data_IF_935661726100
#
_entry.id   IF_935661726100
#
_cell.length_a   1.000
_cell.length_b   1.000
_cell.length_c   1.000
_cell.angle_alpha   90.00
_cell.angle_beta   90.00
_cell.angle_gamma   90.00
#
_symmetry.space_group_name_H-M   'P 1'
#
loop_
_entity.id
_entity.type
_entity.pdbx_description
1 polymer ?
#
# COMPACT_ATOMS: atom_id res chain seq x y z
N UNK A 1 -5.25 -7.96 -5.84
CA UNK A 1 -4.92 -6.56 -4.66
C UNK A 1 -5.84 -7.08 -3.82
N UNK A 2 -6.48 -8.14 -3.93
CA UNK A 2 -8.12 -7.88 -2.95
C UNK A 2 -8.00 -7.65 -1.53
N UNK A 3 -7.03 -8.32 -1.19
CA UNK A 3 -6.71 -8.81 0.28
C UNK A 3 -6.05 -8.00 1.22
N UNK A 4 -5.09 -6.86 0.72
CA UNK A 4 -4.56 -5.61 0.79
C UNK A 4 -5.52 -4.70 1.48
N UNK A 5 -5.25 -3.80 2.29
CA UNK A 5 -6.13 -2.62 3.11
C UNK A 5 -4.64 -1.53 3.85
N UNK A 6 -4.87 -0.71 3.38
CA UNK A 6 -4.31 0.54 3.44
C UNK A 6 -4.16 0.81 5.05
N UNK A 7 -3.05 1.23 6.06
CA UNK A 7 -3.11 2.12 7.29
C UNK A 7 -1.26 2.60 7.32
N UNK A 8 -1.47 3.61 8.43
CA UNK A 8 -0.47 4.07 8.36
C UNK A 8 0.17 3.75 9.98
N UNK A 9 -0.48 3.18 10.56
CA UNK A 9 0.19 2.76 12.06
C UNK A 9 0.37 3.97 12.75
N UNK A 10 -0.21 4.99 12.90
CA UNK A 10 -0.29 6.55 13.27
C UNK A 10 -0.51 6.58 14.76
N UNK A 11 0.16 6.71 15.94
CA UNK A 11 1.08 8.10 15.65
C UNK A 11 2.40 7.36 15.51
N UNK A 12 2.60 6.34 15.21
CA UNK A 12 4.49 5.58 15.14
C UNK A 12 4.77 5.67 13.60
N UNK A 13 3.81 6.46 12.45
CA UNK A 13 4.28 6.89 11.20
C UNK A 13 3.00 7.88 10.61
N UNK A 14 3.03 8.84 9.62
CA UNK A 14 2.23 9.68 9.08
C UNK A 14 1.68 8.83 8.12
N UNK A 15 0.19 8.91 7.75
CA UNK A 15 0.02 8.82 6.65
C UNK A 15 0.49 8.76 5.60
N UNK A 16 1.52 10.23 5.17
CA UNK A 16 2.49 10.48 3.91
C UNK A 16 3.45 9.65 3.82
N UNK A 17 4.26 9.54 5.06
CA UNK A 17 5.63 8.44 4.87
C UNK A 17 4.73 7.03 4.46
N UNK A 18 4.05 6.37 4.87
CA UNK A 18 3.37 5.22 4.74
C UNK A 18 3.36 5.32 3.34
N UNK A 19 2.54 6.12 2.80
CA UNK A 19 2.03 6.21 1.61
C UNK A 19 3.46 6.49 0.59
N UNK A 20 4.51 7.62 0.82
CA UNK A 20 5.58 7.34 0.35
C UNK A 20 6.67 6.29 0.26
N UNK A 21 6.33 4.90 1.30
CA UNK A 21 6.92 3.73 1.60
C UNK A 21 6.26 2.77 0.78
N UNK A 22 4.81 2.80 0.28
CA UNK A 22 4.36 2.45 -0.01
C UNK A 22 4.07 2.22 -1.97
N UNK A 23 4.41 3.17 -2.33
CA UNK A 23 4.98 3.53 -3.61
C UNK A 23 6.46 3.65 -3.80
N UNK A 24 7.51 3.38 -2.96
CA UNK A 24 8.55 3.41 -3.02
C UNK A 24 9.20 1.60 -2.92
N UNK A 25 8.26 0.33 -2.62
CA UNK A 25 8.33 -0.47 -2.39
C UNK A 25 9.37 -1.52 -3.49
N UNK A 26 9.46 -1.07 -5.14
CA UNK A 26 9.93 -1.46 -5.54
C UNK A 26 11.36 -1.23 -5.86
N UNK A 27 12.01 0.21 -4.78
CA UNK A 27 13.40 0.19 -4.79
C UNK A 27 14.27 -1.12 -3.91
N UNK A 28 13.57 -1.67 -2.69
CA UNK A 28 14.02 -3.01 -2.03
C UNK A 28 14.13 -3.88 -3.03
N UNK A 29 13.78 -4.26 -4.10
CA UNK A 29 14.09 -5.43 -5.10
C UNK A 29 15.38 -5.13 -6.22
N UNK A 30 15.92 -3.96 -6.00
CA UNK A 30 17.36 -3.54 -6.82
C UNK A 30 18.11 -4.44 -7.13
N UNK A 31 18.51 -5.10 -7.78
CA UNK A 31 19.61 -6.12 -8.35
C UNK A 31 18.98 -7.69 -8.18
N UNK A 32 17.22 -7.89 -7.71
CA UNK A 32 17.40 -9.42 -7.69
C UNK A 32 16.21 -9.57 -8.65
N UNK A 33 16.29 -10.67 -9.53
CA UNK A 33 15.08 -11.03 -10.25
C UNK A 33 13.60 -10.97 -9.95
N UNK A 34 13.23 -9.91 -9.05
CA UNK A 34 11.93 -10.05 -8.73
C UNK A 34 10.96 -9.28 -9.54
N UNK A 35 9.85 -9.66 -10.15
CA UNK A 35 8.40 -9.10 -10.07
C UNK A 35 8.58 -7.61 -9.87
N UNK A 36 8.31 -6.50 -10.13
CA UNK A 36 7.64 -5.50 -9.89
C UNK A 36 6.38 -5.07 -9.68
N UNK A 37 5.95 -4.22 -8.84
CA UNK A 37 4.31 -4.17 -8.84
C UNK A 37 4.05 -2.77 -9.89
N UNK A 38 3.32 -2.92 -10.44
CA UNK A 38 2.69 -1.29 -11.35
C UNK A 38 2.00 -0.84 -10.24
N UNK A 39 2.24 0.56 -10.62
CA UNK A 39 1.81 1.77 -9.83
C UNK A 39 0.20 1.66 -9.51
N UNK A 40 -0.03 1.65 -10.45
CA UNK A 40 -1.90 2.14 -9.87
C UNK A 40 -2.18 0.83 -9.28
N UNK A 41 -1.42 -0.99 -9.30
CA UNK A 41 -1.79 -2.00 -8.59
C UNK A 41 -1.74 -1.48 -7.01
N UNK A 42 -0.47 -0.47 -7.02
CA UNK A 42 -0.35 0.31 -5.23
C UNK A 42 -1.65 1.11 -5.05
N UNK A 43 -1.46 2.08 -6.18
CA UNK A 43 -2.79 3.15 -5.85
C UNK A 43 -3.85 2.42 -5.02
N UNK A 44 -4.19 1.33 -5.96
CA UNK A 44 -5.55 0.38 -5.38
C UNK A 44 -5.60 0.06 -4.04
N UNK A 45 -4.19 -0.02 -3.35
CA UNK A 45 -4.27 -0.68 -1.72
C UNK A 45 -4.59 1.10 -1.18
N UNK A 46 -3.96 2.09 -1.35
CA UNK A 46 -4.29 3.46 -1.07
C UNK A 46 -5.69 4.30 -0.95
N UNK A 47 -6.33 3.93 -1.96
CA UNK A 47 -7.48 4.13 -2.47
C UNK A 47 -8.59 3.35 -2.04
N UNK A 48 -8.59 2.36 -1.71
CA UNK A 48 -9.77 0.89 -1.46
C UNK A 48 -10.69 1.75 -0.33
N UNK A 49 -11.70 1.56 -0.47
CA UNK A 49 -12.67 2.02 0.97
C UNK A 49 -12.81 0.73 1.71
N UNK A 50 -12.38 0.90 2.79
CA UNK A 50 -12.33 -0.45 3.40
C UNK A 50 -13.42 -0.29 4.30
N UNK A 51 -14.59 0.41 4.33
CA UNK A 51 -15.90 0.44 5.10
C UNK A 51 -16.55 -1.14 4.70
N UNK A 52 -17.05 -1.15 3.44
CA UNK A 52 -17.48 -2.55 3.35
C UNK A 52 -16.77 -3.58 3.47
N UNK A 53 -15.39 -3.02 3.38
CA UNK A 53 -14.92 -4.58 3.47
C UNK A 53 -14.27 -5.24 5.31
N UNK A 54 -14.84 -4.20 5.69
CA UNK A 54 -14.76 -4.42 7.35
C UNK A 54 -16.03 -4.16 7.97
N UNK A 55 -17.03 -4.92 7.36
CA UNK A 55 -18.48 -4.82 7.74
C UNK A 55 -19.13 -3.32 8.48
N UNK A 56 -18.48 -2.27 8.05
CA UNK A 56 -18.79 -1.14 8.52
C UNK A 56 -20.12 -0.06 7.80
N UNK A 57 -20.78 -0.39 6.78
CA UNK A 57 -21.50 -0.23 6.22
C UNK A 57 -22.31 -0.01 6.18
#
# INVERSE_FOLDING_TARGET
MDKLLYASDFPVATPEETIKGLLGVNAVLGGVPLPQEPVDALEKIIYRDPLPLLGLA
#
